data_IF_058765161178
#
_entry.id   IF_058765161178
#
_cell.length_a   1.000
_cell.length_b   1.000
_cell.length_c   1.000
_cell.angle_alpha   90.00
_cell.angle_beta   90.00
_cell.angle_gamma   90.00
#
_symmetry.space_group_name_H-M   'P 1'
#
loop_
_entity.id
_entity.type
_entity.pdbx_description
1 polymer ?
#
# COMPACT_ATOMS: atom_id res chain seq x y z
N UNK A 1 -1.13 -12.18 -7.28
CA UNK A 1 0.10 -12.61 -7.27
C UNK A 1 1.07 -11.28 -6.79
N UNK A 2 1.81 -11.07 -5.18
CA UNK A 2 2.08 -9.57 -5.16
C UNK A 2 3.76 -10.09 -5.77
N UNK A 3 3.48 -10.33 -7.37
CA UNK A 3 5.41 -9.77 -7.50
C UNK A 3 5.75 -8.00 -8.02
N UNK A 4 6.64 -7.90 -7.35
CA UNK A 4 6.67 -6.17 -7.98
C UNK A 4 7.09 -6.52 -9.45
N UNK A 5 6.78 -5.02 -9.59
CA UNK A 5 6.80 -4.96 -11.09
C UNK A 5 8.11 -3.56 -11.16
N UNK A 6 8.51 -3.16 -12.38
CA UNK A 6 9.20 -1.72 -12.58
C UNK A 6 8.25 -0.85 -12.75
N UNK A 7 9.26 0.60 -12.21
CA UNK A 7 8.52 1.91 -11.46
C UNK A 7 7.62 2.35 -12.95
N UNK A 8 7.64 2.01 -14.31
CA UNK A 8 7.15 1.93 -15.53
C UNK A 8 6.00 1.47 -15.69
N UNK A 9 6.19 0.44 -14.96
CA UNK A 9 4.88 -0.81 -15.31
C UNK A 9 4.04 -0.55 -13.89
N UNK A 10 4.41 -0.51 -13.11
CA UNK A 10 3.61 -0.01 -11.42
C UNK A 10 2.58 1.40 -12.35
N UNK A 11 3.40 2.55 -12.79
CA UNK A 11 2.96 3.68 -13.10
C UNK A 11 2.13 3.43 -14.15
N UNK A 12 2.06 2.56 -15.30
CA UNK A 12 0.98 2.38 -16.47
C UNK A 12 -0.06 1.50 -16.05
N UNK A 13 -0.06 0.79 -14.67
CA UNK A 13 -0.61 0.12 -14.23
C UNK A 13 -1.84 0.84 -13.30
N UNK A 14 -1.54 1.96 -12.33
CA UNK A 14 -1.79 2.67 -11.50
C UNK A 14 -2.70 3.68 -12.84
N UNK A 15 -2.25 3.96 -13.70
CA UNK A 15 -2.96 4.93 -14.68
C UNK A 15 -4.02 4.19 -15.69
N UNK A 16 -4.14 3.17 -15.98
CA UNK A 16 -4.68 2.25 -16.49
C UNK A 16 -6.34 1.85 -15.49
N UNK A 17 -5.74 2.10 -14.14
CA UNK A 17 -7.07 1.79 -13.57
C UNK A 17 -7.36 3.00 -12.82
N UNK A 18 -6.99 4.44 -13.62
CA UNK A 18 -7.27 6.02 -13.46
C UNK A 18 -6.84 6.42 -11.51
N UNK A 19 -5.67 6.02 -11.33
CA UNK A 19 -5.14 6.71 -10.43
C UNK A 19 -3.47 6.60 -10.95
N UNK A 20 -2.78 6.85 -10.39
CA UNK A 20 -1.19 7.48 -9.82
C UNK A 20 -0.97 6.38 -9.00
N UNK A 21 0.94 6.56 -8.98
CA UNK A 21 1.55 5.97 -7.81
C UNK A 21 1.48 7.09 -6.54
N UNK A 22 1.03 7.07 -5.39
CA UNK A 22 1.40 7.90 -4.12
C UNK A 22 1.91 9.50 -4.37
N UNK A 23 1.65 10.31 -4.12
CA UNK A 23 1.83 12.17 -4.21
C UNK A 23 1.84 12.09 -2.53
N UNK A 24 2.77 12.65 -1.99
CA UNK A 24 3.12 13.41 -0.46
C UNK A 24 3.14 14.55 -0.11
N UNK A 25 2.53 15.27 0.32
CA UNK A 25 2.23 17.05 0.44
C UNK A 25 2.41 17.45 2.10
N UNK A 26 2.43 16.32 2.96
CA UNK A 26 2.87 16.60 4.17
C UNK A 26 3.08 15.62 4.90
N UNK A 27 3.49 15.47 6.63
CA UNK A 27 3.94 14.62 7.41
C UNK A 27 2.47 13.56 7.58
N UNK A 28 0.93 14.05 7.33
CA UNK A 28 0.21 13.11 7.51
C UNK A 28 -0.11 11.98 6.05
N UNK A 29 -0.21 12.90 5.23
CA UNK A 29 -0.03 11.78 3.73
C UNK A 29 1.10 11.08 4.35
N UNK A 30 2.31 11.27 4.25
CA UNK A 30 3.78 9.66 4.46
C UNK A 30 3.32 9.18 5.62
N UNK A 31 3.25 9.64 6.80
CA UNK A 31 2.52 8.63 7.87
C UNK A 31 1.17 7.53 7.34
N UNK A 32 0.63 8.09 6.68
CA UNK A 32 -0.35 6.92 5.79
C UNK A 32 -0.17 6.06 4.84
N UNK A 33 0.55 6.62 4.13
CA UNK A 33 1.72 5.97 3.25
C UNK A 33 2.30 4.88 3.69
N UNK A 34 3.01 4.90 4.53
CA UNK A 34 4.08 3.85 5.89
C UNK A 34 3.36 3.14 6.50
N UNK A 35 1.82 3.50 7.20
CA UNK A 35 1.19 2.80 7.90
C UNK A 35 0.85 1.39 6.48
N UNK A 36 0.27 2.19 5.32
CA UNK A 36 0.02 1.14 4.35
C UNK A 36 0.41 -0.03 3.79
N UNK A 37 2.02 0.74 3.74
CA UNK A 37 3.24 -0.30 3.40
C UNK A 37 3.47 -1.06 4.63
N UNK A 38 3.06 -0.97 5.53
CA UNK A 38 3.50 -1.82 7.14
C UNK A 38 1.85 -2.94 6.90
N UNK A 39 0.63 -2.32 6.46
CA UNK A 39 -0.05 -3.62 6.37
C UNK A 39 -0.19 -4.49 4.72
N UNK A 40 0.54 -3.96 4.30
CA UNK A 40 -0.05 -4.24 2.84
C UNK A 40 1.39 -5.00 1.52
N UNK A 41 2.26 -4.29 1.88
CA UNK A 41 3.84 -4.66 1.84
C UNK A 41 4.22 -5.66 2.33
N UNK A 42 4.12 -5.62 3.69
CA UNK A 42 5.01 -6.35 4.48
C UNK A 42 6.14 -5.50 4.67
N UNK A 43 5.88 -4.41 5.07
CA UNK A 43 7.30 -3.71 5.47
C UNK A 43 8.54 -3.30 4.35
N UNK A 44 7.90 -3.85 2.51
CA UNK A 44 9.22 -3.85 2.00
C UNK A 44 8.54 -2.21 1.06
N UNK A 45 9.88 -2.28 0.80
CA UNK A 45 9.62 -0.51 0.15
C UNK A 45 9.28 -0.91 -1.15
N UNK A 46 8.70 0.53 -1.11
CA UNK A 46 7.73 0.74 -2.38
C UNK A 46 7.69 2.10 -3.10
N UNK A 47 7.51 2.31 -4.02
CA UNK A 47 7.57 3.54 -5.19
C UNK A 47 6.42 4.21 -4.72
N UNK A 48 6.87 5.39 -4.70
CA UNK A 48 5.98 6.82 -4.47
C UNK A 48 5.80 7.21 -6.28
N UNK A 49 4.73 8.39 -6.53
CA UNK A 49 4.89 8.80 -7.92
C UNK A 49 5.94 9.88 -7.55
N UNK A 50 6.90 9.63 -7.29
CA UNK A 50 7.85 11.02 -7.42
C UNK A 50 8.83 10.58 -8.52
N UNK A 51 9.01 11.58 -9.45
CA UNK A 51 10.22 10.80 -10.29
C UNK A 51 10.64 12.46 -10.64
N UNK A 52 12.42 12.45 -11.94
CA UNK A 52 12.75 13.34 -11.92
C UNK A 52 11.95 13.66 -13.72
N UNK A 53 11.98 15.02 -13.59
CA UNK A 53 11.94 15.51 -15.66
C UNK A 53 12.67 16.91 -15.76
N UNK A 54 14.04 16.16 -16.16
CA UNK A 54 15.37 17.14 -16.52
C UNK A 54 16.01 17.33 -15.12
N UNK A 55 15.93 18.58 -14.82
CA UNK A 55 16.32 18.67 -12.92
C UNK A 55 15.51 18.39 -12.24
N UNK A 56 14.14 18.70 -12.85
CA UNK A 56 12.89 19.14 -11.42
C UNK A 56 12.09 17.81 -10.74
N UNK A 57 11.86 17.79 -9.96
CA UNK A 57 11.12 16.83 -8.69
C UNK A 57 9.81 17.07 -9.28
N UNK A 58 8.77 16.00 -10.26
CA UNK A 58 7.77 15.78 -10.21
C UNK A 58 6.48 15.03 -9.91
N UNK A 59 5.32 15.18 -9.53
CA UNK A 59 4.64 13.93 -9.08
C UNK A 59 4.25 13.98 -10.47
N UNK A 60 3.76 12.35 -10.64
CA UNK A 60 2.89 11.82 -11.89
C UNK A 60 1.37 12.24 -11.71
N UNK A 61 0.65 12.43 -10.90
CA UNK A 61 -0.53 13.50 -10.54
C UNK A 61 -0.59 14.35 -10.95
N UNK A 62 0.43 15.36 -11.04
CA UNK A 62 0.45 17.17 -11.62
C UNK A 62 0.88 17.94 -10.72
N UNK A 63 0.48 17.17 -8.99
CA UNK A 63 0.72 17.73 -8.12
C UNK A 63 1.80 18.69 -7.66
N UNK A 64 2.14 19.66 -6.97
CA UNK A 64 3.08 20.93 -6.73
C UNK A 64 4.09 19.88 -5.83
N UNK A 65 5.34 19.69 -6.05
CA UNK A 65 6.63 19.38 -5.24
C UNK A 65 6.90 20.47 -4.39
N UNK A 66 6.27 20.03 -3.35
CA UNK A 66 6.24 21.16 -1.90
C UNK A 66 6.69 20.93 -0.99
N UNK A 67 6.61 19.27 -0.66
CA UNK A 67 7.33 18.47 0.55
C UNK A 67 8.14 17.74 -0.11
N UNK A 68 9.43 17.51 1.27
CA UNK A 68 9.59 16.33 1.11
C UNK A 68 10.46 15.25 2.45
N UNK A 69 10.84 13.96 2.33
CA UNK A 69 11.25 13.20 2.87
C UNK A 69 12.43 12.52 2.98
N UNK A 70 12.95 13.06 1.94
CA UNK A 70 14.63 12.23 1.37
C UNK A 70 15.19 11.87 2.83
N UNK A 71 15.91 10.62 2.57
CA UNK A 71 16.69 10.37 3.82
C UNK A 71 18.05 11.09 3.67
N UNK A 72 18.39 11.24 5.23
CA UNK A 72 19.54 12.46 5.60
C UNK A 72 18.94 13.74 5.62
N UNK A 73 18.12 14.46 4.53
CA UNK A 73 17.51 15.83 4.38
C UNK A 73 17.84 15.47 3.04
N UNK A 74 18.74 15.01 2.11
CA UNK A 74 19.48 15.92 1.03
C UNK A 74 18.46 15.02 -0.12
N UNK A 75 18.04 15.91 -1.15
CA UNK A 75 17.67 15.46 -2.88
C UNK A 75 18.87 15.41 -3.34
N UNK A 76 18.73 13.62 -3.98
CA UNK A 76 19.42 12.84 -5.06
C UNK A 76 19.98 13.79 -6.41
N UNK A 77 21.19 14.20 -6.09
CA UNK A 77 21.38 15.36 -7.44
C UNK A 77 21.72 14.43 -8.79
N UNK A 78 21.54 13.12 -8.83
CA UNK A 78 21.53 12.22 -10.18
C UNK A 78 20.48 12.60 -11.17
N UNK A 79 21.31 12.97 -12.48
CA UNK A 79 20.59 13.45 -13.68
C UNK A 79 19.60 11.32 -14.30
N UNK A 80 19.76 10.96 -13.86
CA UNK A 80 19.43 9.42 -13.47
C UNK A 80 18.64 9.07 -12.70
N UNK A 81 17.66 9.89 -12.00
CA UNK A 81 17.07 8.97 -10.46
C UNK A 81 15.59 8.67 -11.34
N UNK A 82 15.33 7.91 -12.02
CA UNK A 82 14.55 7.56 -12.52
C UNK A 82 12.88 7.17 -11.37
N UNK A 83 13.16 6.65 -10.57
CA UNK A 83 12.04 6.07 -9.31
C UNK A 83 12.57 6.63 -7.84
N UNK A 84 11.34 6.85 -7.45
CA UNK A 84 11.63 7.38 -5.76
C UNK A 84 10.98 6.17 -5.21
N UNK A 85 11.83 5.71 -4.28
CA UNK A 85 11.32 4.30 -3.15
C UNK A 85 11.30 5.19 -1.94
N UNK A 86 10.09 4.78 -1.11
CA UNK A 86 10.04 4.97 0.24
C UNK A 86 10.31 3.48 0.73
N UNK A 87 11.36 3.90 2.19
CA UNK A 87 11.49 2.95 3.31
C UNK A 87 11.07 3.26 4.53
N UNK A 88 10.49 2.70 5.43
CA UNK A 88 10.01 3.18 6.84
C UNK A 88 9.08 4.57 6.17
N UNK A 89 9.66 5.86 6.59
CA UNK A 89 9.30 7.62 6.93
C UNK A 89 10.01 8.59 5.89
N UNK A 90 10.86 7.85 5.32
CA UNK A 90 11.96 8.20 4.22
C UNK A 90 12.06 7.81 2.78
N UNK A 91 12.79 8.76 2.61
CA UNK A 91 12.77 8.46 0.43
C UNK A 91 14.34 8.39 0.04
N UNK A 92 14.07 7.34 -1.00
CA UNK A 92 15.49 7.25 -1.61
C UNK A 92 15.26 6.84 -2.92
N UNK A 93 15.91 7.65 -3.47
CA UNK A 93 16.41 8.16 -5.13
C UNK A 93 17.08 6.59 -5.60
N UNK A 94 16.17 6.01 -6.67
CA UNK A 94 17.00 4.87 -7.29
C UNK A 94 17.50 5.67 -8.55
N UNK A 95 18.92 4.63 -8.64
CA UNK A 95 19.26 5.05 -10.24
C UNK A 95 18.82 3.70 -11.09
N UNK A 96 19.32 4.20 -12.42
CA UNK A 96 18.19 3.02 -13.61
C UNK A 96 18.83 1.91 -13.34
N UNK A 97 19.42 1.48 -12.56
CA UNK A 97 19.90 -0.07 -11.80
C UNK A 97 18.62 -0.32 -10.78
N UNK A 98 18.41 0.76 -9.70
CA UNK A 98 17.75 0.21 -8.58
C UNK A 98 15.93 0.70 -8.68
N UNK A 99 15.53 1.00 -10.18
CA UNK A 99 14.60 1.00 -10.31
C UNK A 99 13.80 -0.33 -10.36
N UNK A 100 14.53 -1.18 -10.17
CA UNK A 100 14.42 -2.83 -10.46
C UNK A 100 13.41 -3.33 -9.39
N UNK A 101 11.97 -3.66 -9.66
CA UNK A 101 11.25 -4.67 -8.99
C UNK A 101 10.97 -4.56 -7.80
N UNK A 102 9.97 -3.32 -7.49
CA UNK A 102 9.64 -3.44 -6.19
C UNK A 102 8.25 -3.91 -6.21
N UNK A 103 7.28 -3.52 -5.00
CA UNK A 103 5.81 -3.47 -4.84
C UNK A 103 5.41 -2.30 -4.98
N UNK A 104 4.38 -1.59 -5.26
CA UNK A 104 3.99 0.10 -5.56
C UNK A 104 2.88 0.05 -5.20
N UNK A 105 2.33 1.72 -4.53
CA UNK A 105 1.52 2.01 -4.18
C UNK A 105 0.20 2.84 -5.25
N UNK A 106 -0.86 2.25 -5.93
CA UNK A 106 -1.48 3.21 -6.85
C UNK A 106 -2.60 3.42 -5.66
N UNK A 107 -2.86 4.71 -6.22
CA UNK A 107 -3.68 5.82 -5.38
C UNK A 107 -4.46 6.12 -6.67
N UNK A 108 -6.11 6.41 -6.10
CA UNK A 108 -7.11 6.84 -7.12
C UNK A 108 -6.62 8.13 -7.45
N UNK A 109 -7.49 8.70 -8.78
CA UNK A 109 -7.58 10.61 -8.59
C UNK A 109 -8.60 10.87 -7.79
N UNK A 110 -9.71 9.72 -7.90
CA UNK A 110 -10.71 10.04 -6.27
C UNK A 110 -10.10 9.98 -5.08
N UNK A 111 -9.12 10.17 -4.99
CA UNK A 111 -8.56 10.14 -3.72
C UNK A 111 -7.78 9.12 -3.07
N UNK A 112 -6.90 9.87 -1.72
CA UNK A 112 -6.56 9.11 -0.66
C UNK A 112 -8.24 9.49 0.22
N UNK A 113 -8.84 10.27 -0.28
CA UNK A 113 -10.17 10.80 0.86
C UNK A 113 -11.18 10.08 0.49
N UNK A 114 -11.80 9.15 -1.15
CA UNK A 114 -13.19 9.23 -0.98
C UNK A 114 -13.04 6.94 -0.66
N UNK A 115 -11.99 6.88 -0.69
CA UNK A 115 -11.64 5.48 0.20
C UNK A 115 -11.41 5.32 1.42
N UNK A 116 -11.03 6.19 1.81
CA UNK A 116 -10.43 6.48 3.36
C UNK A 116 -11.07 7.25 3.96
N UNK A 117 -12.21 7.86 3.39
CA UNK A 117 -13.74 8.56 4.23
C UNK A 117 -14.75 7.64 4.44
N UNK A 118 -14.31 6.08 3.27
CA UNK A 118 -14.93 4.82 3.68
C UNK A 118 -14.30 3.68 4.72
N UNK A 119 -13.29 4.34 5.31
CA UNK A 119 -12.58 3.72 6.18
C UNK A 119 -13.77 3.49 7.33
N UNK A 120 -14.13 2.53 7.79
CA UNK A 120 -15.32 1.55 8.87
C UNK A 120 -14.47 2.36 10.42
N UNK A 121 -14.87 3.28 10.97
CA UNK A 121 -14.38 3.56 11.96
C UNK A 121 -13.51 2.79 12.91
N UNK A 122 -12.47 3.56 13.08
CA UNK A 122 -11.04 2.31 13.22
C UNK A 122 -11.65 1.70 14.97
N UNK A 123 -12.20 0.75 15.43
CA UNK A 123 -13.04 0.25 16.05
C UNK A 123 -11.99 -0.01 17.20
N UNK A 124 -12.30 0.60 18.11
CA UNK A 124 -11.34 0.19 19.52
C UNK A 124 -10.96 -1.08 19.91
N UNK A 125 -9.61 -1.33 20.49
CA UNK A 125 -8.90 -2.54 20.50
C UNK A 125 -9.37 -3.94 21.40
N UNK A 126 -10.44 -3.51 22.48
CA UNK A 126 -11.42 -4.20 22.84
C UNK A 126 -12.64 -4.75 22.56
N UNK A 127 -13.22 -4.23 21.15
CA UNK A 127 -14.19 -4.36 20.20
C UNK A 127 -13.79 -5.37 19.41
N UNK A 128 -12.69 -4.97 18.42
CA UNK A 128 -12.02 -6.16 17.84
C UNK A 128 -11.72 -7.26 18.00
N UNK A 129 -11.34 -7.35 19.60
CA UNK A 129 -10.94 -8.54 20.21
C UNK A 129 -12.38 -9.25 20.73
N UNK A 130 -13.80 -8.23 20.71
CA UNK A 130 -14.73 -8.94 20.84
C UNK A 130 -15.41 -9.64 19.74
N UNK A 131 -15.33 -8.90 18.28
CA UNK A 131 -15.56 -9.40 17.31
C UNK A 131 -14.82 -10.62 16.75
N UNK A 132 -13.32 -10.54 16.91
CA UNK A 132 -12.77 -12.14 17.02
C UNK A 132 -13.34 -12.63 17.74
N UNK A 133 -13.63 -12.65 19.02
CA UNK A 133 -13.89 -14.28 19.82
C UNK A 133 -15.41 -14.44 19.22
N UNK A 134 -16.33 -13.52 18.62
CA UNK A 134 -17.48 -13.94 17.91
C UNK A 134 -17.64 -14.91 16.42
N UNK A 135 -16.51 -14.52 16.15
CA UNK A 135 -16.27 -15.05 14.69
C UNK A 135 -15.46 -16.40 15.29
N UNK A 136 -14.62 -16.61 15.80
CA UNK A 136 -13.56 -17.89 16.75
C UNK A 136 -15.29 -18.88 17.05
N UNK A 137 -16.11 -18.21 17.76
CA UNK A 137 -17.12 -19.34 18.69
C UNK A 137 -18.07 -19.49 17.08
N UNK A 138 -18.63 -18.38 16.39
CA UNK A 138 -19.52 -18.60 14.76
C UNK A 138 -18.52 -20.37 14.16
N UNK A 139 -17.23 -20.01 13.86
CA UNK A 139 -16.55 -20.58 13.22
C UNK A 139 -16.38 -22.39 13.97
N UNK A 140 -16.33 -22.48 15.15
CA UNK A 140 -16.60 -23.60 15.87
C UNK A 140 -18.19 -24.01 16.26
N UNK A 141 -19.18 -23.18 16.20
CA UNK A 141 -20.25 -23.29 15.87
C UNK A 141 -20.55 -24.45 14.36
N UNK A 142 -19.66 -23.78 13.14
CA UNK A 142 -20.09 -24.69 12.05
C UNK A 142 -19.62 -25.60 11.71
N UNK A 143 -18.24 -25.72 12.26
CA UNK A 143 -17.73 -26.78 12.59
C UNK A 143 -17.84 -28.03 13.38
N UNK A 144 -18.72 -27.81 14.34
CA UNK A 144 -19.91 -28.60 15.29
C UNK A 144 -21.26 -29.31 13.98
N UNK A 145 -21.70 -28.41 13.08
CA UNK A 145 -22.61 -28.75 12.39
C UNK A 145 -21.68 -29.32 11.32
N UNK A 146 -20.79 -29.37 10.83
CA UNK A 146 -20.23 -30.40 10.06
C UNK A 146 -19.73 -30.99 10.45
N UNK A 147 -19.44 -31.55 11.25
CA UNK A 147 -18.88 -32.89 11.92
C UNK A 147 -19.97 -33.67 12.41
N UNK A 148 -21.29 -32.93 13.11
CA UNK A 148 -22.33 -33.57 12.92
C UNK A 148 -23.04 -33.85 11.71
N UNK A 149 -22.81 -33.61 10.64
CA UNK A 149 -23.39 -33.76 9.31
C UNK A 149 -22.57 -35.09 8.76
N UNK A 150 -21.63 -35.03 9.34
CA UNK A 150 -20.52 -36.29 8.52
C UNK A 150 -20.54 -37.50 9.59
N UNK A 151 -21.55 -37.05 10.67
CA UNK A 151 -21.47 -38.54 11.62
C UNK A 151 -22.65 -39.23 11.54
N UNK A 152 -23.41 -38.36 10.52
CA UNK A 152 -25.28 -38.45 9.67
C UNK A 152 -24.99 -39.64 8.72
N UNK A 153 -23.59 -39.83 7.80
CA UNK A 153 -23.97 -40.15 6.49
C UNK A 153 -23.16 -41.44 7.30
N UNK A 154 -22.83 -42.14 8.06
CA UNK A 154 -22.25 -43.51 8.21
C UNK A 154 -23.19 -44.12 8.89
N UNK A 155 -24.18 -44.66 8.29
CA UNK A 155 -25.48 -45.27 8.56
C UNK A 155 -26.60 -45.95 7.59
N UNK A 156 -25.82 -47.28 7.07
CA UNK A 156 -26.58 -48.26 5.96
C UNK A 156 -26.64 -47.92 4.82
N UNK A 157 -26.35 -49.00 4.38
CA UNK A 157 -26.41 -49.77 2.94
C UNK A 157 -26.99 -48.97 1.86
#
# INVERSE_FOLDING_TARGET
>A
SVGGQTFFEDTQSCQNNSGNLASIHNDLDNNIVTLYNSFKADYKDTFIGLHQVGENWVWQDGSPYNYSKWYDGVEPSSPKTECVMMEGEYWYGGGELECEIFPALCFSIDGICEKAVQVTPVKHVSEMRQEKKLRISREGLRRKHEKKFDTKKAQKC
#
